data_IF_013620468537
#
_entry.id   IF_013620468537
#
_cell.length_a   1.000
_cell.length_b   1.000
_cell.length_c   1.000
_cell.angle_alpha   90.00
_cell.angle_beta   90.00
_cell.angle_gamma   90.00
#
_symmetry.space_group_name_H-M   'P 1'
#
loop_
_entity.id
_entity.type
_entity.pdbx_description
1 polymer ?
#
# COMPACT_ATOMS: atom_id res chain seq x y z
N UNK A 1 10.39 9.41 -18.37
CA UNK A 1 8.97 9.54 -17.36
C UNK A 1 8.73 8.41 -17.28
N UNK A 2 8.23 7.49 -16.08
CA UNK A 2 7.75 6.40 -15.58
C UNK A 2 6.75 6.93 -15.23
N UNK A 3 5.55 6.15 -15.78
CA UNK A 3 4.04 5.94 -15.59
C UNK A 3 3.25 4.30 -14.89
N UNK A 4 2.57 3.89 -13.77
CA UNK A 4 1.90 2.87 -13.94
C UNK A 4 0.82 3.26 -14.71
N UNK A 5 0.05 2.01 -14.23
CA UNK A 5 -1.34 1.90 -14.82
C UNK A 5 -2.15 0.49 -14.00
N UNK A 6 -3.05 1.00 -13.79
CA UNK A 6 -3.81 -0.27 -12.92
C UNK A 6 -4.51 -1.38 -13.30
N UNK A 7 -4.14 -2.04 -13.15
CA UNK A 7 -4.69 -3.69 -13.24
C UNK A 7 -5.80 -3.77 -12.87
N UNK A 8 -6.47 -3.42 -11.79
CA UNK A 8 -8.01 -3.36 -11.55
C UNK A 8 -8.77 -2.76 -12.05
N UNK A 9 -9.80 -3.06 -12.61
CA UNK A 9 -10.76 -2.09 -12.79
C UNK A 9 -11.43 -1.32 -11.56
N UNK A 10 -10.79 -0.61 -10.56
CA UNK A 10 -12.07 0.06 -10.05
C UNK A 10 -12.76 0.53 -10.91
N UNK A 11 -13.47 -0.49 -11.74
CA UNK A 11 -14.75 -0.13 -12.42
C UNK A 11 -15.49 0.90 -11.72
N UNK A 12 -15.86 1.85 -12.07
CA UNK A 12 -17.42 2.75 -11.60
C UNK A 12 -18.04 2.23 -12.53
N UNK A 13 -18.04 0.75 -12.27
CA UNK A 13 -19.75 -0.21 -12.42
C UNK A 13 -20.78 0.45 -11.83
N UNK A 14 -20.93 1.64 -12.63
CA UNK A 14 -22.57 2.48 -12.14
C UNK A 14 -23.36 1.44 -13.22
N UNK A 15 -23.66 0.09 -12.33
CA UNK A 15 -24.06 -0.65 -12.84
C UNK A 15 -25.88 -0.21 -11.93
N UNK A 16 -25.67 0.63 -11.19
CA UNK A 16 -26.75 1.27 -11.00
C UNK A 16 -26.56 2.66 -11.60
N UNK A 17 -27.45 3.51 -12.36
CA UNK A 17 -28.11 4.22 -12.59
C UNK A 17 -28.36 5.35 -11.31
N UNK A 18 -28.51 5.04 -10.25
CA UNK A 18 -28.45 5.13 -9.09
C UNK A 18 -27.93 6.48 -8.43
N UNK A 19 -27.62 7.43 -8.75
CA UNK A 19 -26.98 8.31 -7.58
C UNK A 19 -26.82 8.42 -6.52
N UNK A 20 -25.69 8.10 -5.75
CA UNK A 20 -25.36 7.71 -4.47
C UNK A 20 -25.37 6.52 -4.65
N UNK A 21 -25.25 5.13 -5.19
CA UNK A 21 -24.50 4.03 -4.91
C UNK A 21 -23.29 4.25 -4.54
N UNK A 22 -22.74 3.35 -3.08
CA UNK A 22 -21.41 3.34 -2.83
C UNK A 22 -20.48 3.09 -3.42
N UNK A 23 -19.94 3.93 -3.68
CA UNK A 23 -17.88 3.05 -4.29
C UNK A 23 -17.33 1.80 -4.10
N UNK A 24 -17.72 1.12 -2.84
CA UNK A 24 -17.69 0.35 -2.03
C UNK A 24 -17.70 -0.61 -3.05
N UNK A 25 -19.32 -0.81 -3.05
CA UNK A 25 -19.81 -2.25 -3.68
C UNK A 25 -19.30 -3.32 -5.09
N UNK A 26 -17.97 -2.78 -5.53
CA UNK A 26 -17.87 -2.73 -6.63
C UNK A 26 -16.35 -3.27 -6.70
N UNK A 27 -15.18 -3.10 -5.48
CA UNK A 27 -14.18 -4.00 -5.51
C UNK A 27 -14.13 -5.52 -4.99
N UNK A 28 -14.19 -6.35 -6.35
CA UNK A 28 -13.64 -7.77 -5.97
C UNK A 28 -14.90 -8.14 -6.73
N UNK A 29 -16.14 -8.03 -7.28
CA UNK A 29 -17.27 -8.73 -8.46
C UNK A 29 -16.51 -8.31 -10.04
N UNK A 30 -16.05 -6.74 -9.77
CA UNK A 30 -15.89 -6.56 -11.33
C UNK A 30 -14.00 -6.48 -11.60
N UNK A 31 -13.75 -7.72 -10.94
CA UNK A 31 -12.23 -7.92 -11.30
C UNK A 31 -12.00 -8.61 -12.64
N UNK A 32 -12.65 -8.18 -13.60
CA UNK A 32 -12.70 -9.33 -14.98
C UNK A 32 -11.95 -7.79 -15.60
N UNK A 33 -11.53 -7.36 -15.36
CA UNK A 33 -11.18 -5.92 -15.89
C UNK A 33 -9.98 -6.63 -17.68
N UNK A 34 -9.64 -7.80 -17.04
CA UNK A 34 -8.69 -8.58 -17.90
C UNK A 34 -7.26 -7.62 -19.13
N UNK A 35 -7.02 -6.64 -17.84
CA UNK A 35 -5.70 -6.03 -17.75
C UNK A 35 -4.86 -6.51 -16.78
N UNK A 36 -3.55 -6.23 -16.96
CA UNK A 36 -2.31 -6.18 -15.93
C UNK A 36 -2.02 -5.21 -15.84
N UNK A 37 -1.72 -4.98 -14.55
CA UNK A 37 -0.88 -3.43 -14.10
C UNK A 37 0.36 -3.72 -14.73
N UNK A 38 0.84 -2.61 -14.59
CA UNK A 38 2.17 -2.41 -15.06
C UNK A 38 2.90 -1.41 -15.37
N UNK A 39 4.15 -1.11 -15.49
CA UNK A 39 4.81 0.25 -15.41
C UNK A 39 5.68 0.19 -16.41
N UNK A 40 5.56 1.61 -16.73
CA UNK A 40 6.19 1.98 -18.07
C UNK A 40 7.32 2.79 -18.67
N UNK A 41 8.61 3.32 -19.24
CA UNK A 41 8.72 4.21 -19.28
C UNK A 41 8.85 4.90 -20.28
N UNK A 42 8.49 6.44 -20.68
CA UNK A 42 8.23 6.97 -22.09
C UNK A 42 9.73 8.22 -22.03
N UNK A 43 10.03 8.54 -23.15
CA UNK A 43 11.27 9.12 -23.65
C UNK A 43 9.91 10.59 -23.35
N UNK A 44 10.85 11.74 -22.49
CA UNK A 44 10.38 12.77 -22.29
C UNK A 44 10.11 13.88 -22.95
N UNK A 45 10.79 13.11 -24.30
CA UNK A 45 10.81 14.80 -25.29
C UNK A 45 9.58 14.30 -26.33
N UNK A 46 9.88 12.87 -27.15
CA UNK A 46 9.32 12.34 -27.89
C UNK A 46 7.71 11.81 -27.28
N UNK A 47 7.75 11.24 -26.66
CA UNK A 47 6.60 10.61 -25.85
C UNK A 47 6.30 9.18 -26.13
N UNK A 48 7.50 8.64 -26.84
CA UNK A 48 8.13 7.03 -27.63
C UNK A 48 8.12 6.58 -26.11
N UNK A 49 7.25 5.16 -26.38
CA UNK A 49 7.79 4.00 -25.09
C UNK A 49 9.06 3.69 -25.08
N UNK A 50 9.61 3.56 -23.88
CA UNK A 50 10.73 2.95 -23.84
C UNK A 50 10.98 1.19 -23.40
N UNK A 51 10.17 1.47 -22.40
CA UNK A 51 10.36 -0.29 -21.74
C UNK A 51 8.76 -0.08 -21.34
N UNK A 52 8.54 -1.35 -21.29
CA UNK A 52 7.28 -2.22 -20.19
C UNK A 52 7.18 -3.20 -19.10
N UNK A 53 7.22 -2.71 -18.12
CA UNK A 53 7.02 -4.31 -16.62
C UNK A 53 5.47 -4.70 -16.80
N UNK A 54 5.33 -5.98 -16.75
CA UNK A 54 3.88 -6.25 -16.73
C UNK A 54 4.00 -7.23 -15.40
N UNK A 55 3.02 -6.65 -14.53
CA UNK A 55 2.69 -7.32 -13.34
C UNK A 55 2.52 -8.65 -12.61
N UNK A 56 1.60 -9.05 -14.38
CA UNK A 56 1.01 -10.41 -14.32
C UNK A 56 1.55 -10.99 -15.45
N UNK A 57 2.45 -11.71 -15.27
CA UNK A 57 3.26 -12.16 -16.54
C UNK A 57 2.56 -13.89 -16.89
N UNK A 58 3.00 -13.87 -18.12
CA UNK A 58 2.04 -15.13 -18.44
C UNK A 58 3.36 -16.59 -18.19
N UNK A 59 4.22 -16.06 -17.92
CA UNK A 59 5.60 -16.80 -17.54
C UNK A 59 5.69 -17.03 -15.92
N UNK A 60 5.78 -18.02 -15.30
CA UNK A 60 6.17 -17.74 -13.59
C UNK A 60 5.10 -16.93 -12.57
N UNK A 61 3.54 -16.87 -13.30
CA UNK A 61 2.82 -16.22 -12.53
C UNK A 61 2.68 -17.27 -11.19
N UNK A 62 2.29 -18.54 -11.05
CA UNK A 62 1.90 -19.81 -10.38
C UNK A 62 3.01 -19.53 -9.09
N UNK A 63 4.47 -19.44 -9.48
CA UNK A 63 5.42 -19.28 -8.33
C UNK A 63 5.79 -20.22 -7.97
N UNK A 64 6.22 -20.51 -6.34
CA UNK A 64 6.51 -21.94 -5.84
C UNK A 64 5.64 -21.92 -5.10
N UNK A 65 4.51 -21.90 -5.03
CA UNK A 65 3.03 -21.92 -3.77
C UNK A 65 3.74 -22.07 -2.81
N UNK A 66 3.96 -20.81 -2.58
CA UNK A 66 4.49 -20.78 -1.08
C UNK A 66 3.59 -20.42 0.01
N UNK A 67 3.51 -21.21 1.44
CA UNK A 67 2.90 -21.56 2.33
C UNK A 67 3.34 -20.87 3.91
N UNK A 68 4.32 -19.38 3.82
CA UNK A 68 4.03 -18.73 4.50
C UNK A 68 5.20 -17.38 3.71
N UNK A 69 4.74 -16.36 4.53
CA UNK A 69 5.21 -14.58 3.80
C UNK A 69 6.86 -14.86 3.86
N UNK A 70 7.67 -13.93 3.26
CA UNK A 70 9.15 -13.99 3.03
C UNK A 70 9.61 -13.98 4.61
N UNK A 71 8.99 -13.39 5.35
CA UNK A 71 9.55 -13.44 7.02
C UNK A 71 8.85 -14.44 7.68
N UNK A 72 8.03 -15.25 7.47
CA UNK A 72 8.00 -16.69 7.90
C UNK A 72 6.46 -16.92 8.55
N UNK A 73 5.54 -15.96 8.56
CA UNK A 73 4.64 -16.13 8.54
C UNK A 73 3.80 -16.64 8.05
N UNK A 74 3.01 -17.97 8.84
CA UNK A 74 2.12 -18.74 7.55
C UNK A 74 0.82 -18.24 7.02
N UNK A 75 0.82 -18.67 6.14
CA UNK A 75 -0.78 -18.60 5.29
C UNK A 75 -1.30 -19.88 4.89
N UNK A 76 -2.47 -19.31 5.29
CA UNK A 76 -3.86 -20.49 5.44
C UNK A 76 -4.06 -21.09 3.92
N UNK A 77 -3.44 -21.70 3.25
CA UNK A 77 -3.54 -21.80 1.96
C UNK A 77 -3.78 -23.66 1.50
N UNK A 78 -4.67 -23.66 0.74
CA UNK A 78 -5.02 -25.00 0.47
C UNK A 78 -4.26 -25.52 -1.11
N UNK A 79 -2.67 -25.74 -0.61
CA UNK A 79 -1.90 -26.03 -2.03
C UNK A 79 -2.48 -27.03 -2.89
N UNK A 80 -3.00 -28.32 -2.05
CA UNK A 80 -3.36 -29.39 -2.64
C UNK A 80 -4.18 -28.84 -4.08
N UNK A 81 -5.34 -28.49 -3.26
CA UNK A 81 -6.23 -28.26 -3.94
C UNK A 81 -5.85 -26.74 -5.20
N UNK A 82 -4.94 -26.16 -4.80
CA UNK A 82 -4.57 -25.16 -6.14
C UNK A 82 -4.08 -25.37 -7.01
N UNK A 83 -2.86 -27.00 -6.50
CA UNK A 83 -2.56 -27.70 -7.91
C UNK A 83 -3.36 -28.55 -8.21
N UNK A 84 -4.57 -28.88 -7.93
CA UNK A 84 -5.53 -29.57 -8.75
C UNK A 84 -6.18 -28.91 -9.88
N UNK A 85 -6.81 -27.61 -9.64
CA UNK A 85 -7.02 -26.76 -10.02
C UNK A 85 -5.81 -26.09 -11.05
N UNK A 86 -5.00 -26.01 -10.83
CA UNK A 86 -3.73 -25.56 -12.03
C UNK A 86 -4.41 -25.47 -13.66
N UNK A 87 -4.43 -26.76 -14.09
CA UNK A 87 -5.15 -27.05 -15.54
C UNK A 87 -6.01 -26.32 -16.00
N UNK A 88 -7.30 -26.06 -15.14
CA UNK A 88 -8.43 -24.94 -15.45
C UNK A 88 -8.14 -23.72 -15.38
N UNK A 89 -6.88 -23.20 -14.44
CA UNK A 89 -6.81 -21.66 -14.18
C UNK A 89 -5.51 -21.37 -15.10
N UNK A 90 -4.82 -22.30 -15.76
CA UNK A 90 -3.57 -21.98 -16.31
C UNK A 90 -3.31 -20.26 -17.00
N UNK A 91 -4.33 -19.82 -17.42
CA UNK A 91 -4.44 -18.29 -17.89
C UNK A 91 -5.15 -17.35 -16.98
N UNK A 92 -5.12 -17.42 -15.38
CA UNK A 92 -5.54 -16.76 -14.26
C UNK A 92 -5.06 -14.95 -14.27
N UNK A 93 -3.73 -15.32 -14.93
CA UNK A 93 -2.87 -14.06 -15.54
C UNK A 93 -3.64 -13.11 -16.00
N UNK A 94 -4.08 -13.31 -17.02
CA UNK A 94 -5.24 -12.76 -18.22
C UNK A 94 -6.24 -11.89 -17.14
N UNK A 95 -6.88 -12.51 -15.87
CA UNK A 95 -7.64 -11.43 -15.54
C UNK A 95 -7.09 -10.33 -14.96
N UNK A 96 -6.26 -10.20 -14.82
CA UNK A 96 -5.49 -9.38 -14.16
C UNK A 96 -4.77 -8.98 -13.07
N UNK A 97 -5.10 -7.91 -12.27
CA UNK A 97 -4.97 -7.44 -11.42
C UNK A 97 -2.95 -6.36 -11.05
N UNK A 98 -1.81 -6.65 -9.65
CA UNK A 98 -1.31 -5.91 -9.71
C UNK A 98 -0.75 -4.63 -10.22
N UNK A 99 -1.72 -3.69 -10.02
CA UNK A 99 -1.93 -2.35 -10.20
C UNK A 99 -0.25 -1.46 -9.74
N UNK A 100 -0.49 -0.71 -10.80
CA UNK A 100 0.47 0.42 -10.15
C UNK A 100 0.59 1.53 -10.44
N UNK A 101 -0.10 1.63 -9.08
CA UNK A 101 -0.60 2.78 -8.73
C UNK A 101 -0.30 3.91 -7.70
N UNK A 102 1.03 3.05 -7.61
CA UNK A 102 2.14 4.43 -5.98
C UNK A 102 3.21 4.47 -7.09
N UNK A 103 3.50 5.92 -6.09
CA UNK A 103 4.83 6.67 -7.19
C UNK A 103 6.23 5.74 -6.48
N UNK A 104 6.96 5.43 -7.79
CA UNK A 104 7.72 4.39 -7.40
C UNK A 104 9.42 5.27 -6.72
N UNK A 105 10.08 4.85 -6.18
CA UNK A 105 11.50 5.40 -5.99
C UNK A 105 12.13 5.03 -6.94
N UNK A 106 13.47 5.97 -6.86
CA UNK A 106 14.35 5.82 -8.17
C UNK A 106 15.67 5.90 -7.29
N UNK A 107 16.66 5.12 -7.42
CA UNK A 107 18.34 5.17 -7.39
C UNK A 107 19.25 5.59 -8.33
N UNK A 108 19.39 6.76 -8.79
CA UNK A 108 20.10 6.70 -9.79
C UNK A 108 21.89 5.93 -10.21
N UNK A 109 22.48 5.64 -8.75
CA UNK A 109 23.56 5.06 -8.64
C UNK A 109 23.47 3.76 -9.17
N UNK A 110 22.43 3.01 -8.29
CA UNK A 110 22.05 1.66 -8.77
C UNK A 110 21.64 1.38 -9.98
N UNK A 111 20.73 2.58 -10.77
CA UNK A 111 19.93 2.81 -11.98
C UNK A 111 18.85 1.76 -11.79
N UNK A 112 18.37 1.69 -10.22
CA UNK A 112 17.42 0.92 -10.23
C UNK A 112 15.77 1.75 -9.88
N UNK A 113 14.94 1.37 -10.62
CA UNK A 113 13.43 1.70 -9.55
C UNK A 113 13.05 0.67 -8.96
N UNK A 114 12.02 1.09 -7.80
CA UNK A 114 11.72 0.33 -6.78
C UNK A 114 9.89 0.57 -7.07
N UNK A 115 9.51 -0.15 -7.17
CA UNK A 115 7.65 0.14 -7.09
C UNK A 115 6.78 -0.93 -6.33
N UNK A 116 6.16 -0.80 -5.60
CA UNK A 116 4.96 -1.50 -5.24
C UNK A 116 3.98 -1.72 -6.74
N UNK A 117 3.36 -3.01 -6.43
CA UNK A 117 2.61 -3.83 -7.12
C UNK A 117 1.39 -3.78 -6.50
N UNK A 118 -0.10 -4.09 -6.99
CA UNK A 118 -1.55 -4.22 -6.19
C UNK A 118 -2.10 -5.69 -6.21
N UNK A 119 -3.09 -6.25 -6.01
CA UNK A 119 -3.49 -7.26 -5.54
C UNK A 119 -3.76 -8.02 -6.78
N UNK A 120 -3.72 -9.50 -6.86
CA UNK A 120 -4.30 -10.36 -7.91
C UNK A 120 -5.45 -10.03 -8.17
N UNK A 121 -6.18 -9.96 -9.72
CA UNK A 121 -7.79 -10.33 -10.00
C UNK A 121 -7.81 -11.73 -10.58
N UNK A 122 -8.62 -12.10 -9.37
CA UNK A 122 -10.25 -11.42 -9.16
C UNK A 122 -9.65 -11.25 -7.47
N UNK A 123 -9.79 -9.99 -6.91
CA UNK A 123 -8.90 -9.58 -5.62
C UNK A 123 -9.44 -10.29 -4.27
N UNK A 124 -11.08 -10.70 -4.29
CA UNK A 124 -10.86 -11.50 -3.53
C UNK A 124 -11.41 -13.10 -3.52
N UNK A 125 -10.95 -13.19 -4.20
CA UNK A 125 -11.70 -14.68 -4.88
C UNK A 125 -10.05 -15.94 -4.94
N UNK A 126 -9.31 -16.56 -3.90
CA UNK A 126 -8.16 -17.42 -3.88
C UNK A 126 -8.13 -19.13 -4.68
N UNK A 127 -9.78 -19.01 -5.40
CA UNK A 127 -10.18 -20.44 -6.54
C UNK A 127 -9.57 -20.38 -7.73
N UNK A 128 -9.68 -19.21 -8.00
CA UNK A 128 -10.13 -19.00 -10.00
C UNK A 128 -8.41 -18.78 -9.92
N UNK A 129 -7.26 -18.92 -9.03
CA UNK A 129 -5.78 -18.36 -9.73
C UNK A 129 -5.42 -18.83 -8.58
N UNK A 130 -4.93 -20.29 -8.57
CA UNK A 130 -3.89 -20.66 -8.13
C UNK A 130 -2.13 -20.47 -8.21
N UNK A 131 -1.80 -20.57 -6.97
CA UNK A 131 -0.06 -20.45 -6.90
C UNK A 131 0.04 -18.87 -6.41
N UNK A 132 1.26 -18.51 -6.56
CA UNK A 132 1.92 -17.43 -5.77
C UNK A 132 0.94 -15.53 -6.17
N UNK A 133 0.91 -16.27 -7.81
CA UNK A 133 0.22 -14.46 -8.20
C UNK A 133 1.05 -13.71 -8.50
N UNK A 134 2.46 -14.43 -9.10
CA UNK A 134 3.48 -12.81 -9.44
C UNK A 134 3.63 -12.29 -10.17
N UNK A 135 4.04 -10.68 -10.69
CA UNK A 135 4.24 -10.29 -9.27
C UNK A 135 3.17 -9.20 -8.52
N UNK A 136 2.06 -9.94 -7.83
CA UNK A 136 1.55 -8.99 -7.13
C UNK A 136 1.96 -8.84 -5.83
N UNK A 137 1.39 -8.12 -5.61
CA UNK A 137 1.80 -7.64 -3.20
C UNK A 137 2.91 -7.80 -3.61
N UNK A 138 4.00 -6.92 -4.34
CA UNK A 138 5.32 -7.26 -4.36
C UNK A 138 5.61 -5.52 -4.16
N UNK A 139 6.92 -5.55 -3.84
CA UNK A 139 8.28 -4.51 -4.16
C UNK A 139 8.79 -5.51 -5.01
N UNK A 140 8.76 -4.60 -6.38
CA UNK A 140 9.60 -5.03 -7.80
C UNK A 140 10.79 -3.41 -7.45
N UNK A 141 12.04 -4.35 -7.32
CA UNK A 141 13.31 -3.23 -8.07
C UNK A 141 13.14 -3.99 -10.38
N UNK A 142 13.21 -2.79 -10.67
CA UNK A 142 13.46 -2.51 -11.92
C UNK A 142 14.48 -1.98 -12.47
N UNK A 143 15.36 -2.34 -13.40
CA UNK A 143 16.95 -1.93 -14.28
C UNK A 143 16.05 -0.85 -15.10
N UNK A 144 16.17 0.73 -14.61
CA UNK A 144 15.72 2.04 -15.15
C UNK A 144 15.88 2.29 -16.78
N UNK A 145 17.00 1.68 -16.84
CA UNK A 145 16.85 2.03 -18.65
C UNK A 145 15.90 0.54 -19.31
N UNK A 146 16.04 -0.29 -19.11
CA UNK A 146 15.81 -1.62 -19.73
C UNK A 146 13.92 -2.11 -19.27
N UNK A 147 13.49 -1.95 -18.09
CA UNK A 147 12.26 -2.01 -18.01
C UNK A 147 12.64 -3.58 -16.58
N UNK A 148 14.16 -4.12 -17.16
CA UNK A 148 13.81 -6.16 -16.42
C UNK A 148 14.09 -5.93 -14.94
N UNK A 149 13.28 -6.55 -14.81
CA UNK A 149 13.09 -7.36 -12.96
C UNK A 149 14.28 -7.46 -13.00
N UNK A 150 15.07 -7.05 -11.36
CA UNK A 150 16.08 -7.33 -11.16
C UNK A 150 15.82 -8.30 -9.87
N UNK A 151 15.20 -7.70 -8.86
CA UNK A 151 14.45 -8.77 -7.86
C UNK A 151 13.25 -8.11 -7.31
N UNK A 152 12.61 -9.24 -6.77
CA UNK A 152 10.87 -8.68 -5.90
C UNK A 152 11.15 -9.30 -4.83
N UNK A 153 10.13 -8.37 -4.13
CA UNK A 153 10.08 -9.04 -2.48
C UNK A 153 8.05 -9.02 -2.49
N UNK A 154 7.51 -10.17 -2.41
CA UNK A 154 6.19 -10.62 -2.80
C UNK A 154 5.81 -10.73 -0.82
N UNK A 155 5.50 -9.23 -0.31
CA UNK A 155 5.10 -9.06 0.97
C UNK A 155 4.08 -10.24 0.98
N UNK A 156 2.93 -10.63 0.56
CA UNK A 156 2.00 -11.63 0.96
C UNK A 156 2.02 -12.80 -0.48
N UNK A 157 2.31 -13.49 -0.52
CA UNK A 157 1.82 -14.68 -1.54
C UNK A 157 0.16 -15.35 -1.76
N UNK A 158 -0.17 -15.14 -3.09
CA UNK A 158 -1.86 -15.51 -3.12
C UNK A 158 -2.53 -14.52 -2.26
N UNK A 159 -2.41 -13.57 -2.35
CA UNK A 159 -3.26 -12.51 -1.55
C UNK A 159 -4.72 -12.46 -1.97
N UNK A 160 -5.27 -12.61 -0.20
CA UNK A 160 -6.80 -12.89 -0.77
C UNK A 160 -7.85 -12.16 0.36
N UNK A 161 -7.00 -10.79 0.95
CA UNK A 161 -7.17 -10.35 1.89
C UNK A 161 -7.04 -8.82 1.31
N UNK A 162 -6.61 -7.87 0.55
CA UNK A 162 -6.06 -6.35 -0.31
C UNK A 162 -4.94 -6.08 0.52
N UNK A 163 -4.19 -6.52 0.62
CA UNK A 163 -3.09 -5.75 1.26
C UNK A 163 -1.99 -5.57 0.08
N UNK A 164 -2.27 -4.93 -1.31
CA UNK A 164 -1.37 -4.40 -1.63
C UNK A 164 -0.06 -3.41 -1.05
N UNK A 165 0.92 -3.64 -1.95
CA UNK A 165 1.89 -2.87 -1.85
C UNK A 165 2.11 -1.51 -2.35
N UNK A 166 1.16 -0.72 -1.39
CA UNK A 166 0.49 0.76 -1.93
C UNK A 166 1.48 2.03 -1.40
N UNK A 167 2.08 2.30 0.03
CA UNK A 167 2.71 2.80 0.59
C UNK A 167 3.83 2.91 -0.33
N UNK A 168 4.36 4.56 -1.01
CA UNK A 168 5.49 4.61 -1.69
C UNK A 168 6.82 3.96 -0.94
N UNK A 169 7.57 3.59 -1.33
CA UNK A 169 9.16 2.83 -1.22
C UNK A 169 9.62 4.34 -0.46
N UNK A 170 10.24 4.28 0.50
CA UNK A 170 11.65 4.99 0.39
C UNK A 170 12.70 4.40 0.83
N UNK A 171 14.17 5.30 0.09
CA UNK A 171 15.31 4.92 -0.16
C UNK A 171 16.10 5.96 0.95
N UNK A 172 16.97 5.20 1.81
CA UNK A 172 17.79 5.24 2.46
C UNK A 172 19.23 4.16 3.18
N UNK A 173 20.16 5.13 3.61
CA UNK A 173 20.90 3.43 4.27
C UNK A 173 21.00 3.42 5.60
N UNK A 174 20.55 1.98 6.06
CA UNK A 174 20.74 1.21 6.70
C UNK A 174 21.35 0.68 7.76
N UNK A 175 21.81 0.45 9.35
CA UNK A 175 22.58 -0.30 10.05
C UNK A 175 22.08 -1.71 10.57
N UNK A 176 23.00 -2.76 10.02
CA UNK A 176 22.43 -4.03 10.43
C UNK A 176 24.02 -4.78 10.59
N UNK A 177 24.29 -5.26 11.86
CA UNK A 177 25.45 -5.74 12.67
C UNK A 177 27.05 -4.91 12.18
N UNK A 178 26.35 -3.27 12.90
CA UNK A 178 27.49 -2.73 12.23
C UNK A 178 27.96 -2.26 10.75
N UNK A 179 27.29 -2.56 10.15
CA UNK A 179 27.38 -2.27 8.68
C UNK A 179 26.30 -1.27 7.95
N UNK A 180 26.58 -0.65 6.91
CA UNK A 180 25.89 0.51 6.75
C UNK A 180 25.03 -0.14 5.22
N UNK A 181 24.69 -0.03 5.13
CA UNK A 181 23.85 -0.92 3.63
C UNK A 181 22.97 -0.38 2.96
N UNK A 182 22.65 -0.17 1.75
CA UNK A 182 22.04 1.17 1.20
C UNK A 182 20.47 -0.12 1.18
N UNK A 183 19.42 0.42 1.92
CA UNK A 183 18.01 0.02 1.91
C UNK A 183 17.09 0.84 1.38
N UNK A 184 16.09 -0.01 0.60
CA UNK A 184 14.84 0.69 0.59
C UNK A 184 13.63 0.00 1.56
N UNK A 185 12.71 0.83 2.04
CA UNK A 185 11.63 0.71 3.17
C UNK A 185 10.15 0.80 2.72
N UNK A 186 9.71 -0.24 3.04
CA UNK A 186 7.82 0.03 2.39
C UNK A 186 7.46 -0.36 3.71
N UNK A 187 6.46 0.79 3.93
CA UNK A 187 5.47 0.16 4.53
C UNK A 187 4.14 -0.15 4.22
N UNK A 188 3.47 -1.09 5.18
CA UNK A 188 2.78 -2.48 4.79
C UNK A 188 1.40 -2.29 4.78
N UNK A 189 0.07 -2.56 4.39
CA UNK A 189 -0.60 -2.56 4.94
C UNK A 189 -1.29 -3.98 6.11
N UNK A 190 -0.30 -4.63 6.03
CA UNK A 190 -0.06 -5.55 7.16
C UNK A 190 0.23 -5.28 8.59
N UNK A 191 1.06 -3.89 8.93
CA UNK A 191 1.26 -2.87 9.48
C UNK A 191 2.46 -3.31 10.42
N UNK A 192 3.46 -3.57 9.40
CA UNK A 192 4.92 -3.79 9.69
C UNK A 192 5.57 -2.32 8.29
N UNK A 193 6.88 -2.01 8.37
CA UNK A 193 7.75 -2.00 7.83
C UNK A 193 8.83 -2.59 7.48
N UNK A 194 8.73 -2.99 6.34
CA UNK A 194 10.06 -3.83 5.93
C UNK A 194 10.94 -3.21 5.42
N UNK A 195 12.44 -3.15 5.24
CA UNK A 195 13.80 -3.04 5.33
C UNK A 195 14.36 -3.94 4.26
N UNK A 196 14.58 -3.37 3.35
CA UNK A 196 15.67 -4.66 2.41
C UNK A 196 16.87 -4.12 1.95
N UNK A 197 17.57 -4.53 1.57
CA UNK A 197 19.13 -4.78 0.66
C UNK A 197 18.52 -4.14 -0.90
N UNK A 198 18.74 -2.56 -0.90
CA UNK A 198 18.43 -2.44 -2.71
C UNK A 198 18.99 -3.04 -3.50
N UNK A 199 20.10 -3.75 -3.17
CA UNK A 199 21.21 -4.31 -4.56
C UNK A 199 20.58 -5.51 -4.89
N UNK A 200 19.52 -6.38 -3.29
CA UNK A 200 19.70 -7.74 -3.49
C UNK A 200 17.89 -8.33 -3.77
N UNK A 201 17.21 -6.93 -3.12
CA UNK A 201 15.97 -7.13 -2.35
C UNK A 201 15.93 -8.35 -1.51
N UNK A 202 16.77 -8.61 -0.73
CA UNK A 202 16.83 -9.48 0.62
C UNK A 202 16.88 -8.47 1.88
N UNK A 203 15.79 -9.21 2.78
CA UNK A 203 14.96 -8.82 3.73
C UNK A 203 16.09 -8.64 5.22
N UNK A 204 16.59 -7.26 5.10
CA UNK A 204 17.23 -7.26 6.35
C UNK A 204 16.69 -6.94 7.82
N UNK A 205 15.36 -6.61 7.76
CA UNK A 205 14.64 -6.64 9.22
C UNK A 205 13.27 -5.92 8.41
N UNK A 206 12.03 -6.30 9.80
CA UNK A 206 11.05 -5.61 9.98
C UNK A 206 10.95 -5.39 10.64
N UNK A 207 10.14 -3.98 11.40
CA UNK A 207 9.51 -3.01 12.42
C UNK A 207 8.73 -4.06 13.25
N UNK A 208 8.96 -3.67 14.80
CA UNK A 208 7.61 -4.06 15.45
C UNK A 208 6.49 -3.14 14.60
N UNK A 209 5.19 -3.87 15.04
CA UNK A 209 3.86 -3.92 14.46
C UNK A 209 3.50 -2.26 14.75
N UNK A 210 3.39 -1.51 13.52
CA UNK A 210 2.81 0.04 14.36
C UNK A 210 1.31 0.28 14.33
N UNK A 211 0.10 -0.83 13.83
CA UNK A 211 -0.81 -1.09 14.45
C UNK A 211 -1.15 -2.47 14.96
N UNK A 212 -2.47 -2.48 15.75
CA UNK A 212 -2.71 -3.84 16.00
C UNK A 212 -2.98 -4.58 15.04
N UNK A 213 -2.40 -6.04 15.72
CA UNK A 213 -3.01 -7.25 14.46
C UNK A 213 -3.89 -8.42 15.19
N UNK A 214 -4.95 -8.84 14.21
CA UNK A 214 -5.63 -9.80 14.61
C UNK A 214 -6.37 -10.71 13.59
N UNK A 215 -6.29 -12.33 13.47
CA UNK A 215 -6.32 -13.21 12.66
C UNK A 215 -5.77 -12.73 11.41
N UNK A 216 -4.40 -11.89 11.29
CA UNK A 216 -3.61 -12.06 10.19
C UNK A 216 -3.09 -13.39 9.35
N UNK A 217 -3.55 -13.10 8.14
CA UNK A 217 -3.21 -14.26 7.26
C UNK A 217 -4.66 -15.42 7.65
N UNK A 218 -5.46 -15.38 8.38
CA UNK A 218 -6.52 -16.47 8.75
C UNK A 218 -7.39 -16.18 7.51
N UNK A 219 -7.57 -17.53 6.82
CA UNK A 219 -8.48 -17.35 5.62
C UNK A 219 -9.82 -16.94 6.27
N UNK A 220 -10.85 -16.42 5.17
CA UNK A 220 -11.59 -16.27 5.36
C UNK A 220 -13.23 -17.02 5.43
N UNK A 221 -14.15 -16.95 6.08
CA UNK A 221 -15.00 -18.02 6.19
C UNK A 221 -16.70 -17.71 5.46
N UNK A 222 -17.29 -18.34 5.35
CA UNK A 222 -18.95 -18.11 5.24
C UNK A 222 -19.64 -17.32 6.26
N UNK A 223 -19.37 -17.41 7.70
CA UNK A 223 -19.93 -16.81 8.94
C UNK A 223 -18.94 -15.76 9.35
N UNK A 224 -18.23 -15.48 8.43
CA UNK A 224 -16.95 -14.25 8.41
C UNK A 224 -16.18 -14.06 9.78
N UNK A 225 -14.95 -13.99 9.60
CA UNK A 225 -13.62 -13.37 10.43
C UNK A 225 -13.21 -11.79 10.29
N UNK A 226 -13.00 -10.89 11.43
CA UNK A 226 -12.73 -9.92 11.51
C UNK A 226 -10.90 -10.42 11.88
N UNK A 227 -10.56 -9.33 10.64
CA UNK A 227 -9.18 -9.64 10.53
C UNK A 227 -9.05 -7.85 10.65
N UNK A 228 -7.81 -7.97 11.35
CA UNK A 228 -7.18 -6.36 11.69
C UNK A 228 -5.78 -6.50 11.26
N UNK A 229 -4.90 -5.36 10.89
CA UNK A 229 -5.38 -4.13 9.69
C UNK A 229 -6.21 -5.09 8.82
N UNK A 230 -7.28 -4.40 8.29
CA UNK A 230 -8.21 -4.83 7.03
C UNK A 230 -7.82 -4.35 5.87
N UNK A 231 -7.98 -4.57 4.80
CA UNK A 231 -7.65 -4.37 3.04
C UNK A 231 -7.33 -2.51 3.27
N UNK A 232 -7.58 -2.05 3.88
CA UNK A 232 -7.91 -0.19 4.06
C UNK A 232 -6.90 0.11 5.01
N UNK A 233 -6.42 -0.75 6.14
CA UNK A 233 -5.75 -0.39 7.19
C UNK A 233 -4.48 -0.85 7.18
N UNK A 234 -3.86 -0.54 7.97
CA UNK A 234 -1.99 -0.50 8.12
C UNK A 234 -1.65 0.83 7.76
N UNK A 235 -0.55 1.07 6.85
CA UNK A 235 0.04 2.07 6.39
C UNK A 235 -0.92 2.83 5.01
N UNK A 236 -1.87 1.55 4.80
CA UNK A 236 -2.42 1.80 3.30
C UNK A 236 -1.13 2.46 2.14
N UNK A 237 -1.89 3.74 1.73
CA UNK A 237 -1.25 4.24 0.87
C UNK A 237 -0.23 5.78 1.23
N UNK A 238 -0.30 5.70 2.64
CA UNK A 238 0.47 7.05 2.80
C UNK A 238 1.84 6.89 2.74
N UNK A 239 2.71 7.74 2.32
CA UNK A 239 3.74 8.09 1.78
C UNK A 239 4.77 8.24 3.25
N UNK A 240 5.57 7.63 3.39
CA UNK A 240 6.44 7.56 4.37
C UNK A 240 7.29 8.82 4.32
N UNK A 241 7.79 9.19 5.51
CA UNK A 241 8.84 10.23 5.41
C UNK A 241 10.16 9.64 6.11
N UNK A 242 11.11 9.85 5.52
CA UNK A 242 13.29 9.34 6.56
C UNK A 242 13.93 10.81 6.70
N UNK A 243 13.88 10.88 7.68
CA UNK A 243 14.92 11.48 8.27
C UNK A 243 16.44 11.04 8.30
N UNK A 244 17.36 11.42 7.46
CA UNK A 244 18.86 10.98 7.51
C UNK A 244 19.00 11.48 9.00
N UNK A 245 19.35 12.26 9.61
CA UNK A 245 19.68 13.05 11.13
C UNK A 245 19.50 11.81 12.05
N UNK A 246 17.89 11.91 12.22
CA UNK A 246 17.72 11.29 13.21
C UNK A 246 17.75 9.59 13.13
N UNK A 247 18.10 9.26 11.80
CA UNK A 247 17.53 7.73 11.54
C UNK A 247 16.29 7.24 11.52
N UNK A 248 15.27 7.71 12.06
CA UNK A 248 13.81 7.77 11.88
C UNK A 248 13.19 7.42 10.38
N UNK A 249 12.23 6.42 10.30
CA UNK A 249 11.04 6.12 9.31
C UNK A 249 9.87 6.61 10.40
N UNK A 250 9.06 7.88 9.90
CA UNK A 250 7.50 8.34 10.24
C UNK A 250 6.29 7.35 9.34
N UNK A 251 5.62 6.78 10.20
CA UNK A 251 4.55 5.95 9.18
C UNK A 251 3.13 6.08 9.95
N UNK A 252 2.41 7.26 8.94
CA UNK A 252 0.79 7.46 9.41
C UNK A 252 0.09 5.41 8.77
N UNK A 253 -0.59 5.26 9.94
CA UNK A 253 -1.05 4.56 9.90
C UNK A 253 -2.38 3.87 10.22
N UNK A 254 -3.20 3.48 9.95
CA UNK A 254 -4.96 3.65 10.30
C UNK A 254 -5.14 2.11 10.66
N UNK A 255 -5.76 1.69 12.22
CA UNK A 255 -6.54 0.85 12.97
C UNK A 255 -7.56 0.91 12.18
N UNK A 256 -8.09 -0.04 11.29
CA UNK A 256 -9.26 -0.23 10.50
C UNK A 256 -9.72 -2.11 10.33
N UNK A 257 -10.19 -2.38 11.61
CA UNK A 257 -10.33 -3.98 11.04
C UNK A 257 -11.44 -3.55 10.04
N UNK A 258 -11.69 -4.91 9.57
CA UNK A 258 -12.85 -5.40 8.70
C UNK A 258 -13.25 -6.72 8.52
N UNK A 259 -14.31 -7.25 8.55
CA UNK A 259 -14.90 -8.56 9.15
C UNK A 259 -15.02 -8.75 7.34
N UNK A 260 -14.50 -10.01 6.99
CA UNK A 260 -14.00 -10.99 5.67
C UNK A 260 -15.25 -11.85 5.44
N UNK A 261 -16.17 -12.25 4.78
CA UNK A 261 -17.10 -12.76 4.80
C UNK A 261 -17.22 -13.58 3.47
N UNK A 262 -16.94 -14.91 3.70
CA UNK A 262 -17.04 -15.39 2.28
C UNK A 262 -18.92 -15.30 1.25
N UNK A 263 -18.42 -15.30 0.27
CA UNK A 263 -20.42 -15.35 -0.37
C UNK A 263 -20.26 -16.13 -1.40
N UNK A 264 -21.37 -16.60 -2.20
CA UNK A 264 -21.26 -17.34 -3.08
C UNK A 264 -22.90 -16.80 -4.28
N UNK A 265 -22.41 -16.60 -5.34
CA UNK A 265 -23.72 -15.90 -6.25
C UNK A 265 -23.96 -17.43 -6.73
N UNK A 266 -24.95 -18.42 -6.91
CA UNK A 266 -25.31 -18.96 -7.84
C UNK A 266 -25.00 -18.98 -9.37
N UNK A 267 -24.97 -19.61 -10.02
CA UNK A 267 -24.91 -20.09 -11.88
C UNK A 267 -26.61 -19.55 -11.73
N UNK A 268 -26.46 -18.88 -12.77
CA UNK A 268 -28.27 -18.04 -13.31
C UNK A 268 -27.68 -18.07 -15.09
N UNK A 269 -28.51 -19.07 -16.05
CA UNK A 269 -28.76 -18.95 -16.87
C UNK A 269 -27.03 -19.57 -17.66
N UNK A 270 -26.73 -18.89 -18.59
CA UNK A 270 -25.24 -18.88 -19.01
C UNK A 270 -24.17 -18.63 -18.29
N UNK A 271 -24.78 -17.73 -16.72
CA UNK A 271 -23.54 -17.23 -16.22
C UNK A 271 -22.95 -18.12 -15.15
N UNK A 272 -21.87 -18.24 -14.85
CA UNK A 272 -20.83 -19.31 -13.98
C UNK A 272 -21.57 -18.87 -12.14
N UNK A 273 -21.10 -19.79 -11.61
CA UNK A 273 -21.30 -19.13 -10.00
C UNK A 273 -20.17 -18.49 -9.54
N UNK A 274 -20.32 -17.49 -8.99
CA UNK A 274 -19.12 -16.42 -8.40
C UNK A 274 -18.73 -16.45 -6.88
N UNK A 275 -17.81 -16.96 -6.38
CA UNK A 275 -17.49 -17.08 -5.21
C UNK A 275 -16.56 -15.71 -5.24
N UNK A 276 -16.78 -15.01 -3.79
CA UNK A 276 -16.02 -13.63 -3.67
C UNK A 276 -16.35 -13.59 -1.91
N UNK A 277 -15.05 -12.93 -1.61
CA UNK A 277 -15.14 -12.46 0.30
C UNK A 277 -15.68 -11.16 0.36
N UNK A 278 -16.87 -10.77 1.10
CA UNK A 278 -17.17 -9.38 1.21
C UNK A 278 -16.45 -8.64 2.31
N UNK A 279 -16.14 -7.05 1.58
CA UNK A 279 -15.86 -6.74 2.97
C UNK A 279 -16.50 -5.83 3.89
N UNK A 280 -16.88 -6.44 5.21
CA UNK A 280 -17.71 -5.31 5.60
C UNK A 280 -17.07 -4.53 7.18
N UNK A 281 -17.44 -3.46 7.45
CA UNK A 281 -17.17 -2.29 8.36
C UNK A 281 -17.51 -3.51 9.69
N UNK A 282 -16.57 -3.46 10.45
CA UNK A 282 -16.41 -3.72 11.45
C UNK A 282 -16.69 -2.17 12.88
N UNK A 283 -17.90 -2.39 13.51
CA UNK A 283 -18.12 -1.61 14.32
C UNK A 283 -17.13 -1.83 15.79
N UNK A 284 -16.92 -0.46 16.12
CA UNK A 284 -15.98 0.07 17.18
C UNK A 284 -14.70 1.43 16.80
N UNK A 285 -14.05 1.24 17.55
CA UNK A 285 -13.11 2.20 17.67
C UNK A 285 -12.03 2.40 16.29
N UNK A 286 -12.26 3.25 15.33
CA UNK A 286 -11.38 3.54 14.37
C UNK A 286 -10.55 4.44 14.53
N UNK A 287 -9.12 4.76 14.40
CA UNK A 287 -8.29 5.44 14.77
C UNK A 287 -6.80 5.32 14.23
N UNK A 288 -6.04 6.54 14.39
CA UNK A 288 -4.69 6.24 13.56
C UNK A 288 -3.31 6.04 14.34
N UNK A 289 -2.36 5.70 14.10
CA UNK A 289 -1.17 6.07 15.03
C UNK A 289 -0.09 6.68 13.80
N UNK A 290 0.22 7.22 14.23
CA UNK A 290 2.29 8.37 14.09
C UNK A 290 2.88 7.75 14.31
N UNK A 291 4.00 6.72 13.81
CA UNK A 291 5.07 6.18 14.47
C UNK A 291 6.29 6.36 14.23
N UNK A 292 7.48 6.92 14.79
CA UNK A 292 8.65 6.86 14.36
C UNK A 292 9.37 5.27 14.17
N UNK A 293 9.55 4.85 13.42
CA UNK A 293 10.77 3.70 13.09
C UNK A 293 12.33 3.60 13.16
N UNK A 294 12.87 3.61 14.12
CA UNK A 294 14.50 3.65 13.95
C UNK A 294 15.17 2.46 13.42
N UNK A 295 15.14 2.74 12.36
CA UNK A 295 16.13 2.35 10.88
C UNK A 295 17.35 1.48 10.90
N UNK A 296 18.16 1.93 12.29
CA UNK A 296 19.35 1.68 12.37
C UNK A 296 19.56 1.28 13.57
N UNK A 297 18.66 0.39 14.25
CA UNK A 297 17.85 -0.32 15.68
C UNK A 297 16.93 -0.86 15.45
N UNK A 298 17.22 -1.92 13.77
CA UNK A 298 16.44 -3.02 13.59
C UNK A 298 14.53 -2.98 13.99
N UNK A 299 14.38 -1.37 13.39
CA UNK A 299 13.05 -1.16 13.12
C UNK A 299 12.05 -1.01 14.41
N UNK A 300 12.88 -0.89 15.79
CA UNK A 300 12.00 -0.39 16.81
C UNK A 300 11.29 1.13 16.78
N UNK A 301 10.00 0.90 17.27
CA UNK A 301 9.20 1.99 17.40
C UNK A 301 9.58 2.86 18.02
N UNK A 302 10.74 3.56 18.05
CA UNK A 302 10.99 5.05 19.06
C UNK A 302 9.96 5.48 20.27
N UNK A 303 9.15 6.25 19.15
CA UNK A 303 7.61 6.40 19.60
C UNK A 303 6.86 6.18 18.51
N UNK A 304 5.41 6.66 19.62
CA UNK A 304 4.39 6.32 18.59
C UNK A 304 3.02 7.48 19.20
N UNK A 305 2.37 8.36 18.59
CA UNK A 305 1.20 9.04 18.86
C UNK A 305 0.26 8.62 18.25
N UNK A 306 -1.39 8.80 18.65
CA UNK A 306 -2.05 7.76 18.88
C UNK A 306 -2.90 9.38 18.16
N UNK A 307 -3.80 9.10 17.04
CA UNK A 307 -4.55 9.97 16.46
C UNK A 307 -6.10 10.03 16.34
N UNK A 308 -7.25 10.45 16.88
CA UNK A 308 -8.76 10.21 16.85
C UNK A 308 -9.11 9.60 15.51
N UNK A 309 -8.75 9.88 14.36
CA UNK A 309 -8.77 9.54 12.88
C UNK A 309 -8.33 8.78 12.12
N UNK A 310 -8.22 7.78 11.43
CA UNK A 310 -7.49 6.86 10.97
C UNK A 310 -6.47 7.86 9.86
N UNK A 311 -5.21 7.58 10.13
CA UNK A 311 -3.91 8.45 9.32
C UNK A 311 -3.96 7.73 7.67
N UNK A 312 -4.34 8.67 6.45
CA UNK A 312 -4.63 8.07 5.32
C UNK A 312 -3.56 8.90 4.41
N UNK A 313 -2.89 10.23 4.96
CA UNK A 313 -2.73 11.14 4.09
C UNK A 313 -1.40 11.13 4.20
N UNK A 314 -0.27 10.72 4.76
CA UNK A 314 1.06 10.89 4.66
C UNK A 314 1.56 11.16 5.34
N UNK A 315 3.05 11.56 5.45
CA UNK A 315 4.11 11.96 6.27
C UNK A 315 4.72 13.52 5.70
N UNK A 316 5.46 14.27 6.43
CA UNK A 316 6.01 15.22 5.98
C UNK A 316 7.03 15.21 7.18
N UNK A 317 8.30 14.54 6.95
CA UNK A 317 9.78 15.14 8.05
C UNK A 317 10.38 16.51 7.52
N UNK A 318 10.57 17.21 8.36
CA UNK A 318 11.83 18.34 8.18
C UNK A 318 13.00 18.51 8.76
N UNK A 319 13.82 19.01 8.07
CA UNK A 319 15.01 18.82 9.05
C UNK A 319 15.18 20.07 10.26
N UNK A 320 14.26 20.59 10.52
CA UNK A 320 14.03 21.69 11.42
C UNK A 320 13.30 20.89 12.94
N UNK A 321 12.99 19.31 12.41
CA UNK A 321 12.83 17.91 13.48
C UNK A 321 11.23 18.57 14.04
N UNK A 322 9.98 18.77 12.97
CA UNK A 322 9.53 18.84 13.13
C UNK A 322 8.42 17.69 11.52
N UNK A 323 7.68 16.75 12.16
CA UNK A 323 6.88 15.79 11.61
C UNK A 323 5.63 16.39 11.16
N UNK A 324 5.03 16.72 10.39
CA UNK A 324 3.58 16.76 9.89
C UNK A 324 2.66 15.67 9.07
N UNK A 325 1.58 15.83 9.69
CA UNK A 325 0.59 14.49 8.75
C UNK A 325 -0.88 15.61 9.48
N UNK A 326 -1.99 15.26 8.40
CA UNK A 326 -3.11 15.23 8.64
C UNK A 326 -4.26 14.06 8.79
N UNK A 327 -5.46 14.50 9.33
CA UNK A 327 -6.40 13.77 9.51
C UNK A 327 -7.23 14.05 9.20
N UNK A 328 -8.46 13.00 9.23
CA UNK A 328 -9.94 12.70 8.46
C UNK A 328 -10.66 14.12 9.31
N UNK A 329 -10.22 14.36 10.25
CA UNK A 329 -11.31 15.42 10.92
C UNK A 329 -10.88 16.92 10.28
N UNK A 330 -10.09 17.18 9.75
CA UNK A 330 -9.52 18.14 9.26
C UNK A 330 -8.39 18.97 9.90
N UNK A 331 -7.84 18.31 10.86
CA UNK A 331 -6.73 18.69 11.51
C UNK A 331 -5.41 18.40 10.32
N UNK A 332 -4.21 19.14 10.79
CA UNK A 332 -2.95 19.68 9.95
C UNK A 332 -2.49 19.50 11.40
N UNK A 333 -1.64 18.77 12.02
CA UNK A 333 -0.80 18.37 13.05
C UNK A 333 1.03 18.48 12.47
N UNK A 334 1.41 19.15 13.89
CA UNK A 334 2.77 19.45 13.72
C UNK A 334 3.54 18.04 15.20
N UNK A 335 4.04 17.01 15.17
CA UNK A 335 4.97 16.71 15.96
C UNK A 335 6.44 17.20 16.05
N UNK A 336 7.38 16.89 17.31
CA UNK A 336 8.41 16.63 17.82
C UNK A 336 9.13 15.67 16.87
N UNK A 337 9.78 15.23 15.92
CA UNK A 337 10.22 14.56 15.43
C UNK A 337 10.61 13.20 15.89
N UNK A 338 11.31 14.08 17.40
CA UNK A 338 12.29 13.07 18.15
C UNK A 338 11.62 12.48 19.76
N UNK A 339 10.41 12.98 19.92
CA UNK A 339 9.60 12.55 20.69
C UNK A 339 8.21 12.10 20.83
N UNK A 340 7.72 12.58 19.52
CA UNK A 340 6.18 12.91 18.83
C UNK A 340 5.20 13.31 20.09
N UNK A 341 6.04 14.34 20.57
CA UNK A 341 4.83 15.48 21.05
C UNK A 341 4.05 16.49 20.12
N UNK A 342 2.92 16.28 20.24
CA UNK A 342 1.70 17.82 19.74
C UNK A 342 2.51 19.33 19.66
N UNK A 343 3.11 19.41 18.72
CA UNK A 343 3.49 20.77 19.54
C UNK A 343 2.43 21.77 18.43
N UNK A 344 1.81 21.64 17.40
CA UNK A 344 1.33 22.57 16.72
C UNK A 344 -0.37 21.74 15.67
N UNK A 345 -1.27 22.19 15.48
CA UNK A 345 -2.74 21.88 15.57
C UNK A 345 -3.00 22.93 14.41
N UNK A 346 -3.63 22.76 12.96
CA UNK A 346 -4.48 23.59 12.77
C UNK A 346 -5.19 23.28 12.20
N UNK A 347 -7.25 23.69 12.17
CA UNK A 347 -7.92 23.49 11.58
C UNK A 347 -8.82 23.61 10.30
N UNK A 348 -8.15 22.95 9.30
CA UNK A 348 -8.58 22.93 7.63
C UNK A 348 -9.81 22.65 7.48
N UNK A 349 -10.66 22.96 8.13
CA UNK A 349 -11.99 22.59 8.01
C UNK A 349 -12.83 21.52 6.58
N UNK A 350 -12.01 21.14 6.02
CA UNK A 350 -12.57 19.62 5.57
C UNK A 350 -11.33 18.57 6.52
N UNK A 351 -11.22 17.31 5.75
CA UNK A 351 -10.50 15.94 5.91
C UNK A 351 -9.04 16.05 4.99
N UNK A 352 -8.10 16.18 5.65
CA UNK A 352 -6.72 16.73 5.64
C UNK A 352 -5.90 14.87 4.99
N UNK A 353 -6.26 15.05 4.03
CA UNK A 353 -5.90 13.34 3.38
C UNK A 353 -4.71 13.35 2.19
N UNK A 354 -4.07 14.19 1.78
CA UNK A 354 -2.90 14.68 0.68
C UNK A 354 -1.64 14.62 2.23
N UNK A 355 -0.81 13.98 1.51
CA UNK A 355 0.35 14.63 1.39
C UNK A 355 1.10 15.88 1.79
N UNK A 356 0.95 16.26 3.37
CA UNK A 356 2.07 17.46 2.82
C UNK A 356 3.03 17.91 2.26
N UNK A 357 3.30 19.15 1.73
CA UNK A 357 4.88 19.13 1.32
C UNK A 357 5.56 20.63 1.87
N UNK A 358 6.64 20.87 1.42
CA UNK A 358 7.51 21.78 1.54
C UNK A 358 8.21 22.49 0.34
N UNK A 359 8.43 23.23 0.58
CA UNK A 359 9.26 23.95 -0.57
C UNK A 359 9.62 25.35 0.09
N UNK A 360 11.00 26.40 -0.39
CA UNK A 360 11.10 27.74 0.05
C UNK A 360 11.02 28.20 -1.54
N UNK A 361 10.64 29.72 -1.11
CA UNK A 361 10.46 31.24 -2.08
C UNK A 361 10.80 31.81 -1.15
N UNK A 362 11.48 32.99 -1.98
CA UNK A 362 12.40 34.03 -1.61
C UNK A 362 12.90 33.92 -0.31
N UNK A 363 13.43 32.99 0.52
CA UNK A 363 14.16 32.64 1.50
C UNK A 363 13.46 32.43 2.59
N UNK A 364 11.63 32.39 2.33
CA UNK A 364 10.82 31.73 3.07
C UNK A 364 10.25 30.34 3.02
N UNK A 365 9.90 29.23 3.51
CA UNK A 365 9.56 28.12 3.69
C UNK A 365 7.85 27.84 4.08
N UNK A 366 7.99 27.47 3.61
CA UNK A 366 6.32 26.83 3.24
C UNK A 366 6.28 25.77 3.37
N UNK A 367 4.95 25.42 4.11
CA UNK A 367 4.27 24.11 4.19
C UNK A 367 2.78 24.05 3.67
N UNK A 368 2.35 23.09 2.53
CA UNK A 368 1.52 23.40 1.96
C UNK A 368 0.28 21.92 2.12
N UNK A 369 -0.94 21.69 2.06
CA UNK A 369 -1.65 20.97 2.42
C UNK A 369 -3.14 20.99 1.21
N UNK A 370 -3.38 19.73 1.11
CA UNK A 370 -4.84 19.90 0.27
C UNK A 370 -6.08 19.27 1.42
N UNK A 371 -7.15 20.11 2.07
CA UNK A 371 -7.88 20.03 2.25
C UNK A 371 -9.42 19.58 1.96
N UNK A 372 -9.04 18.32 0.86
CA UNK A 372 -10.23 17.80 0.17
C UNK A 372 -11.39 16.91 0.50
N UNK A 373 -10.74 16.53 1.74
CA UNK A 373 -11.82 15.08 2.51
C UNK A 373 -11.38 13.87 1.54
N UNK A 374 -12.22 12.93 1.79
CA UNK A 374 -11.87 11.67 1.35
C UNK A 374 -13.53 10.78 1.67
N UNK A 375 -13.99 10.96 0.47
CA UNK A 375 -15.66 9.92 0.25
C UNK A 375 -15.42 8.57 0.86
N UNK A 376 -14.35 7.34 0.48
CA UNK A 376 -13.88 6.16 0.87
C UNK A 376 -14.51 6.48 2.59
N UNK A 377 -13.94 7.00 3.12
CA UNK A 377 -13.74 7.14 4.70
C UNK A 377 -14.88 8.07 5.47
N UNK A 378 -15.78 8.64 4.93
CA UNK A 378 -16.94 9.39 4.89
C UNK A 378 -16.27 10.82 5.36
N UNK A 379 -14.95 11.19 5.72
CA UNK A 379 -14.55 12.41 5.85
C UNK A 379 -14.99 13.35 5.20
N UNK A 380 -15.78 14.76 6.00
CA UNK A 380 -15.69 15.82 5.10
C UNK A 380 -15.19 16.05 3.85
N UNK A 381 -15.93 16.63 2.84
CA UNK A 381 -14.92 17.06 1.63
C UNK A 381 -15.00 18.46 1.68
N UNK A 382 -13.85 19.19 0.85
CA UNK A 382 -13.50 20.71 0.50
C UNK A 382 -12.62 20.74 -0.59
N UNK A 383 -12.25 22.14 -0.64
CA UNK A 383 -11.66 22.57 -1.99
C UNK A 383 -10.62 23.32 -1.45
N UNK A 384 -9.68 23.28 -0.64
CA UNK A 384 -8.98 24.35 -0.32
C UNK A 384 -7.34 23.49 -0.51
N UNK A 385 -6.48 24.65 -0.33
CA UNK A 385 -5.04 24.45 -0.75
C UNK A 385 -4.64 25.64 0.63
N UNK A 386 -3.86 24.93 1.58
CA UNK A 386 -3.66 25.99 3.15
C UNK A 386 -2.55 26.15 2.45
N UNK A 387 -1.48 26.96 2.73
CA UNK A 387 0.08 27.46 2.52
C UNK A 387 0.38 28.17 3.95
N UNK A 388 1.14 27.30 4.83
CA UNK A 388 1.67 28.30 5.76
C UNK A 388 3.48 28.22 6.07
N UNK A 389 3.43 29.41 6.61
CA UNK A 389 4.71 30.21 6.14
C UNK A 389 4.95 31.11 7.82
N UNK A 390 6.49 30.67 8.63
CA UNK A 390 6.41 31.39 9.86
C UNK A 390 6.34 32.96 9.75
N UNK A 391 6.20 33.42 10.31
CA UNK A 391 6.40 35.03 10.38
C UNK A 391 7.85 35.97 10.25
N UNK A 392 7.90 36.33 9.28
CA UNK A 392 9.29 36.87 9.07
C UNK A 392 9.59 38.17 10.79
#
# INVERSE_FOLDING_TARGET
VIVGITGVGYGLHLESDRPGAPLGAVIGIAGQSQRAGFYAAFDAASGRRLWQFDSTPSEGWEGEFRTTTPDGAPLERDIAREKATLGQYRQAWKSGGGSAWTTPAVDPDLGLIFAGTGNPSPQMDDLTRPGDNLYTVSLVALDAETGKLRWHFQEVPHDMWGYDVASPPVLFDARVGGRTIPAVGQASKTGWFYVLDRRSGGLLFKSEAFVPQQNLFRRPTAEGLEIAPGAVGGASWSPVSYSERSGLAYVAAAHLPVRYTVREIPAHGEESAVRYTALEPVEGPKWGTLSAIDVRSGGKIRWQAKTPEPLVGGVLATAGDLVFTGEGNGNLDAFDARTGELLWQFHCGAGVNAPPVTFELDGTQYVVVAAGGNAIFGYRQGEAVIAFALPR
#
